data_IF_337661129491
#
_entry.id   IF_337661129491
#
_cell.length_a   1.000
_cell.length_b   1.000
_cell.length_c   1.000
_cell.angle_alpha   90.00
_cell.angle_beta   90.00
_cell.angle_gamma   90.00
#
_symmetry.space_group_name_H-M   'P 1'
#
loop_
_entity.id
_entity.type
_entity.pdbx_description
1 polymer ?
#
# COMPACT_ATOMS: atom_id res chain seq x y z
N UNK A 1 10.13 -20.61 -0.90
CA UNK A 1 9.78 -19.82 -1.77
C UNK A 1 10.53 -18.19 -1.54
N UNK A 2 11.01 -17.40 -2.31
CA UNK A 2 11.05 -16.05 -1.64
C UNK A 2 9.57 -15.35 -1.91
N UNK A 3 9.24 -14.56 -0.85
CA UNK A 3 7.99 -13.32 -1.05
C UNK A 3 8.21 -12.41 -1.87
N UNK A 4 7.56 -11.84 -2.86
CA UNK A 4 7.56 -11.27 -3.79
C UNK A 4 7.53 -9.99 -3.25
N UNK A 5 8.17 -8.50 -3.06
CA UNK A 5 7.56 -7.10 -2.67
C UNK A 5 7.13 -6.44 -3.75
N UNK A 6 5.67 -6.28 -3.29
CA UNK A 6 4.98 -5.19 -4.21
C UNK A 6 5.13 -3.17 -4.22
N UNK A 7 5.28 -3.15 -4.95
CA UNK A 7 5.16 -1.31 -4.85
C UNK A 7 4.08 -0.74 -5.46
N UNK A 8 2.78 0.13 -4.95
CA UNK A 8 2.23 0.85 -5.65
C UNK A 8 2.53 2.34 -5.86
N UNK A 9 2.24 2.57 -6.76
CA UNK A 9 2.54 4.26 -7.28
C UNK A 9 1.03 4.80 -7.58
N UNK A 10 1.05 5.57 -6.98
CA UNK A 10 -0.04 6.69 -7.15
C UNK A 10 -1.14 5.51 -5.98
N UNK A 11 -0.69 5.34 -4.58
CA UNK A 11 -1.34 4.81 -3.41
C UNK A 11 -2.61 5.32 -2.84
N UNK A 12 -2.57 6.54 -3.01
CA UNK A 12 -3.43 7.93 -2.44
C UNK A 12 -4.44 8.12 -3.13
N UNK A 13 -4.88 7.86 -4.61
CA UNK A 13 -5.84 7.81 -4.92
C UNK A 13 -7.59 6.88 -4.34
N UNK A 14 -7.76 6.78 -5.38
CA UNK A 14 -9.45 5.96 -4.89
C UNK A 14 -9.17 4.98 -5.13
N UNK A 15 -8.78 4.05 -6.12
CA UNK A 15 -8.66 3.00 -7.19
C UNK A 15 -6.98 1.97 -6.11
N UNK A 16 -6.27 3.40 -5.79
CA UNK A 16 -4.57 2.97 -4.67
C UNK A 16 -4.93 2.60 -3.69
N UNK A 17 -5.90 3.20 -3.46
CA UNK A 17 -5.98 3.21 -1.42
C UNK A 17 -6.66 1.95 -0.93
N UNK A 18 -7.52 1.03 -2.31
CA UNK A 18 -8.70 -0.01 -1.89
C UNK A 18 -7.62 -1.20 -2.08
N UNK A 19 -6.85 -1.33 -3.31
CA UNK A 19 -5.87 -2.14 -4.21
C UNK A 19 -4.84 -2.57 -2.94
N UNK A 20 -3.98 -1.72 -2.31
CA UNK A 20 -3.50 -1.30 -1.40
C UNK A 20 -3.56 -2.01 -0.43
N UNK A 21 -4.61 -2.27 0.37
CA UNK A 21 -5.59 -2.69 1.66
C UNK A 21 -5.76 -4.24 1.48
N UNK A 22 -6.03 -4.52 0.27
CA UNK A 22 -6.42 -5.96 -0.86
C UNK A 22 -5.19 -6.65 -0.99
N UNK A 23 -4.18 -6.40 -1.53
CA UNK A 23 -2.79 -7.02 -1.24
C UNK A 23 -1.95 -6.44 0.19
N UNK A 24 -2.24 -5.72 1.09
CA UNK A 24 -1.97 -6.10 2.03
C UNK A 24 -2.58 -7.36 2.87
N UNK A 25 -3.91 -7.43 2.50
CA UNK A 25 -4.57 -8.48 3.28
C UNK A 25 -4.20 -9.74 2.35
N UNK A 26 -3.84 -9.88 1.41
CA UNK A 26 -3.27 -11.27 0.62
C UNK A 26 -1.70 -11.33 0.77
N UNK A 27 -0.82 -10.26 1.07
CA UNK A 27 0.34 -10.45 0.80
C UNK A 27 1.39 -9.98 2.16
N UNK A 28 0.40 -9.75 2.75
CA UNK A 28 0.89 -8.97 4.32
C UNK A 28 1.18 -7.84 4.35
N UNK A 29 1.25 -6.81 5.15
CA UNK A 29 1.82 -5.26 5.28
C UNK A 29 3.07 -4.75 5.15
N UNK A 30 3.90 -5.79 5.43
CA UNK A 30 5.17 -5.64 5.29
C UNK A 30 5.54 -6.03 3.85
N UNK A 31 4.86 -6.07 2.87
CA UNK A 31 5.28 -6.71 1.84
C UNK A 31 4.51 -5.76 0.73
N UNK A 32 3.86 -5.35 1.19
CA UNK A 32 3.39 -4.37 0.22
C UNK A 32 3.77 -2.47 0.72
N UNK A 33 4.49 -2.30 -0.38
CA UNK A 33 5.18 -0.63 -0.04
C UNK A 33 4.10 0.10 -0.90
N UNK A 34 2.90 1.05 -0.42
CA UNK A 34 2.43 1.67 -1.15
C UNK A 34 3.35 3.43 -1.49
N UNK A 35 3.15 4.35 -2.00
CA UNK A 35 3.47 5.35 -2.48
C UNK A 35 2.87 6.39 -3.32
N UNK A 36 3.13 8.00 -2.81
CA UNK A 36 2.10 8.69 -3.75
C UNK A 36 2.96 10.03 -3.96
N UNK A 37 2.30 11.04 -4.68
CA UNK A 37 3.24 12.65 -4.89
C UNK A 37 3.01 13.18 -3.51
N UNK A 38 1.50 13.22 -3.23
CA UNK A 38 1.40 13.48 -1.68
C UNK A 38 1.82 12.65 -0.66
N UNK A 39 2.76 13.47 0.32
CA UNK A 39 3.65 12.90 1.24
C UNK A 39 3.02 12.25 2.31
N UNK A 40 1.55 12.65 2.90
CA UNK A 40 0.71 12.66 3.70
C UNK A 40 -0.06 10.77 3.15
N UNK A 41 -0.33 10.12 3.59
CA UNK A 41 -1.08 8.83 3.37
C UNK A 41 -2.55 9.33 3.56
N UNK A 42 -3.41 8.49 2.69
CA UNK A 42 -4.77 8.74 2.27
C UNK A 42 -5.24 8.15 3.98
N UNK A 43 -6.05 8.42 4.92
CA UNK A 43 -6.26 8.46 6.33
C UNK A 43 -6.54 6.51 6.26
N UNK A 44 -6.95 5.98 5.76
CA UNK A 44 -7.47 4.45 5.47
C UNK A 44 -6.13 3.57 5.05
N UNK A 45 -4.75 4.39 4.69
CA UNK A 45 -3.25 3.66 5.15
C UNK A 45 -2.94 4.00 5.87
N UNK A 46 -3.00 5.25 6.58
CA UNK A 46 -2.11 6.00 7.57
C UNK A 46 -2.06 4.90 9.06
N UNK A 47 -0.67 4.39 9.28
CA UNK A 47 -0.53 3.32 10.04
C UNK A 47 -0.66 1.62 9.75
N UNK A 48 -1.22 1.42 8.63
CA UNK A 48 -1.42 0.46 7.86
C UNK A 48 -0.15 -0.85 7.56
N UNK A 49 0.86 -0.49 7.13
CA UNK A 49 2.21 -0.89 6.81
C UNK A 49 3.17 0.56 6.19
N UNK A 50 4.27 0.06 5.34
CA UNK A 50 5.30 1.28 4.83
C UNK A 50 4.46 1.61 3.57
N UNK A 51 4.42 3.11 3.46
CA UNK A 51 4.22 4.05 2.69
C UNK A 51 5.05 5.34 2.49
#
# INVERSE_FOLDING_TARGET
>A
MKQEKILIMGAGGQIGVELTLALRNLYGKDNVIATDLKAEPHPLLAGEGPY
#
